data_IF_193776578173
#
_entry.id   IF_193776578173
#
_cell.length_a   1.000
_cell.length_b   1.000
_cell.length_c   1.000
_cell.angle_alpha   90.00
_cell.angle_beta   90.00
_cell.angle_gamma   90.00
#
_symmetry.space_group_name_H-M   'P 1'
#
loop_
_entity.id
_entity.type
_entity.pdbx_description
1 polymer ?
#
# COMPACT_ATOMS: atom_id res chain seq x y z
N UNK A 1 5.76 -0.82 5.33
CA UNK A 1 6.29 -2.16 5.46
C UNK A 1 5.11 -3.31 4.56
N UNK A 2 5.48 -3.77 3.91
CA UNK A 2 4.31 -4.36 2.46
C UNK A 2 3.60 -6.08 3.42
N UNK A 3 2.64 -6.42 3.27
CA UNK A 3 1.40 -7.09 4.16
C UNK A 3 2.21 -8.45 4.13
N UNK A 4 3.00 -8.73 3.14
CA UNK A 4 3.40 -10.04 2.70
C UNK A 4 4.73 -10.40 3.67
N UNK A 5 6.00 -9.14 4.26
CA UNK A 5 6.90 -8.91 5.13
C UNK A 5 6.34 -9.14 6.71
N UNK A 6 5.29 -8.23 6.57
CA UNK A 6 4.32 -8.40 8.05
C UNK A 6 4.51 -10.02 8.38
N UNK A 7 3.42 -10.73 7.21
CA UNK A 7 2.67 -12.01 7.41
C UNK A 7 4.31 -12.50 7.84
N UNK A 8 5.13 -12.76 7.43
CA UNK A 8 6.47 -12.89 7.62
C UNK A 8 6.46 -14.60 6.39
N UNK A 9 6.07 -13.93 4.95
CA UNK A 9 5.88 -15.00 3.82
C UNK A 9 7.15 -15.31 3.12
N UNK A 10 8.11 -14.47 3.26
CA UNK A 10 9.42 -14.39 2.73
C UNK A 10 9.46 -12.68 1.59
N UNK A 11 10.30 -12.28 1.76
CA UNK A 11 10.12 -11.00 0.41
C UNK A 11 10.54 -11.29 -0.63
N UNK A 12 9.53 -10.87 -1.76
CA UNK A 12 9.20 -10.82 -2.56
C UNK A 12 9.43 -10.36 -3.28
N UNK A 13 10.04 -9.90 -4.82
CA UNK A 13 9.97 -8.51 -5.92
C UNK A 13 8.79 -7.84 -5.78
N UNK A 14 7.60 -8.32 -5.36
CA UNK A 14 6.01 -7.41 -5.23
C UNK A 14 6.11 -6.78 -4.06
N UNK A 15 6.93 -7.10 -2.74
CA UNK A 15 7.12 -5.74 -1.60
C UNK A 15 8.08 -4.71 -1.81
N UNK A 16 8.97 -4.55 -3.18
CA UNK A 16 9.42 -3.60 -3.49
C UNK A 16 8.31 -2.62 -4.25
N UNK A 17 7.84 -3.07 -5.00
CA UNK A 17 6.68 -2.35 -5.63
C UNK A 17 5.61 -1.84 -4.88
N UNK A 18 5.04 -2.39 -3.90
CA UNK A 18 4.26 -1.65 -2.85
C UNK A 18 4.70 -1.14 -2.34
N UNK A 19 6.26 -0.81 -1.50
CA UNK A 19 6.90 -0.15 -0.68
C UNK A 19 7.23 1.23 -1.85
N UNK A 20 7.14 0.95 -3.43
CA UNK A 20 7.11 2.19 -4.19
C UNK A 20 6.04 2.53 -4.04
N UNK A 21 4.76 2.13 -4.05
CA UNK A 21 3.15 2.48 -4.01
C UNK A 21 2.97 3.52 -3.24
N UNK A 22 4.22 3.31 -1.72
CA UNK A 22 3.44 3.87 -0.25
C UNK A 22 4.24 5.35 -1.12
N UNK A 23 5.55 4.85 -1.67
CA UNK A 23 6.70 6.24 -1.83
C UNK A 23 6.07 7.15 -2.41
N UNK A 24 5.23 6.59 -3.50
CA UNK A 24 4.53 7.49 -4.74
C UNK A 24 3.37 8.20 -4.12
N UNK A 25 2.51 7.33 -3.32
CA UNK A 25 1.28 7.85 -2.23
C UNK A 25 1.74 9.17 -2.03
N UNK A 26 3.04 9.01 -0.91
CA UNK A 26 3.27 9.82 -0.21
C UNK A 26 4.03 11.43 -0.93
N UNK A 27 4.72 11.17 -2.12
CA UNK A 27 4.85 12.15 -2.86
C UNK A 27 3.89 13.04 -3.84
N UNK A 28 2.82 12.60 -4.09
CA UNK A 28 1.95 12.84 -4.73
C UNK A 28 0.41 13.56 -3.83
N UNK A 29 0.82 13.35 -2.35
CA UNK A 29 -0.20 14.03 -1.41
C UNK A 29 0.54 14.52 -0.48
N UNK A 30 1.70 14.15 0.16
CA UNK A 30 2.03 14.70 1.42
C UNK A 30 1.71 14.08 2.53
N UNK A 31 0.99 12.69 2.13
CA UNK A 31 0.17 12.04 3.42
C UNK A 31 0.67 10.35 3.28
N UNK A 32 0.86 9.93 4.27
CA UNK A 32 1.51 7.75 4.03
C UNK A 32 -0.34 7.17 3.68
N UNK A 33 -0.40 6.47 2.68
CA UNK A 33 -1.44 5.89 2.63
C UNK A 33 -1.91 4.98 3.77
N UNK A 34 -0.85 5.05 4.72
CA UNK A 34 -1.36 4.24 6.02
C UNK A 34 -1.00 4.24 6.95
N UNK A 35 -1.23 5.07 8.15
CA UNK A 35 -0.65 5.51 9.68
C UNK A 35 -1.38 5.38 10.61
N UNK A 36 -1.36 4.56 11.69
CA UNK A 36 -1.89 4.43 12.87
C UNK A 36 -1.03 5.08 14.16
N UNK A 37 -1.66 4.77 15.00
CA UNK A 37 -1.07 5.58 16.58
C UNK A 37 0.03 5.09 17.00
N UNK A 38 0.58 3.86 16.57
CA UNK A 38 1.50 3.40 17.14
C UNK A 38 1.70 1.80 15.95
N UNK A 39 2.75 1.51 16.41
CA UNK A 39 3.26 0.68 15.00
C UNK A 39 2.32 -0.24 15.13
N UNK A 40 1.50 -1.15 15.86
CA UNK A 40 0.75 -2.42 15.97
C UNK A 40 -0.30 -1.71 14.77
N UNK A 41 -1.31 -0.47 15.79
CA UNK A 41 -1.88 -0.34 14.40
C UNK A 41 -1.65 0.29 12.69
N UNK A 42 -0.75 0.90 13.04
CA UNK A 42 0.33 0.85 11.53
C UNK A 42 0.21 -0.50 10.73
N UNK A 43 0.26 -1.55 11.54
CA UNK A 43 0.82 -2.98 11.06
C UNK A 43 -0.83 -3.33 10.56
N UNK A 44 -1.75 -2.94 11.44
CA UNK A 44 -2.97 -3.33 11.10
C UNK A 44 -3.97 -2.91 10.03
N UNK A 45 -3.57 -1.46 10.27
CA UNK A 45 -3.53 -0.96 8.73
C UNK A 45 -3.49 -1.47 7.72
N UNK A 46 -2.03 -1.62 7.27
CA UNK A 46 -1.64 -2.01 5.98
C UNK A 46 -2.22 -3.51 5.69
N UNK A 47 -2.47 -4.46 6.67
CA UNK A 47 -3.34 -5.38 6.66
C UNK A 47 -4.75 -5.67 6.17
N UNK A 48 -5.18 -4.35 6.98
CA UNK A 48 -6.46 -4.93 6.99
C UNK A 48 -7.84 -3.03 6.21
N UNK A 49 -7.03 -2.08 6.20
CA UNK A 49 -7.27 -0.82 5.67
C UNK A 49 -7.76 -1.09 4.17
N UNK A 50 -9.23 -0.58 3.62
CA UNK A 50 -8.70 -0.28 2.39
C UNK A 50 -8.42 0.86 1.84
N UNK A 51 -7.30 1.33 0.60
CA UNK A 51 -6.96 2.23 0.59
C UNK A 51 -7.93 3.14 -0.37
N UNK A 52 -7.89 4.47 0.30
CA UNK A 52 -8.84 5.47 -0.13
C UNK A 52 -7.66 6.34 -1.38
N UNK A 53 -8.68 6.37 -2.28
CA UNK A 53 -7.93 7.11 -3.23
C UNK A 53 -8.13 8.58 -3.23
N UNK A 54 -7.29 9.50 -3.18
CA UNK A 54 -7.72 11.07 -3.55
C UNK A 54 -8.00 11.55 -4.83
N UNK A 55 -9.18 11.92 -4.75
CA UNK A 55 -9.75 12.46 -5.90
C UNK A 55 -9.23 14.00 -6.61
N UNK A 56 -8.05 14.31 -6.41
CA UNK A 56 -7.48 15.44 -6.77
C UNK A 56 -6.12 14.98 -7.48
N UNK A 57 -6.17 13.65 -7.63
CA UNK A 57 -4.89 13.10 -8.84
C UNK A 57 -5.67 12.54 -9.46
N UNK A 58 -4.55 12.59 -10.53
CA UNK A 58 -5.50 12.32 -11.98
C UNK A 58 -5.72 10.96 -12.01
N UNK A 59 -6.24 10.16 -13.43
CA UNK A 59 -6.76 8.98 -13.85
C UNK A 59 -5.59 8.40 -14.41
N UNK A 60 -4.62 8.48 -14.18
CA UNK A 60 -3.29 7.56 -14.74
C UNK A 60 -2.46 7.58 -13.67
N UNK A 61 -2.25 8.91 -12.47
CA UNK A 61 -1.51 8.41 -11.02
C UNK A 61 -2.86 7.29 -10.62
N UNK A 62 -3.84 7.63 -9.85
CA UNK A 62 -4.92 6.67 -9.59
C UNK A 62 -4.61 5.11 -10.29
N UNK A 63 -4.77 4.72 -11.36
CA UNK A 63 -4.61 3.83 -12.17
C UNK A 63 -3.09 2.77 -11.72
N UNK A 64 -1.94 4.14 -11.72
CA UNK A 64 -0.75 3.65 -11.13
C UNK A 64 -0.40 2.84 -9.76
N UNK A 65 -0.78 3.64 -8.87
CA UNK A 65 -0.99 3.65 -7.46
C UNK A 65 -1.86 2.31 -7.47
N UNK A 66 -2.48 2.29 -7.45
CA UNK A 66 -3.59 0.77 -7.91
C UNK A 66 -3.18 -0.17 -8.30
N UNK A 67 -2.21 -0.19 -9.39
CA UNK A 67 -1.31 -1.34 -9.68
C UNK A 67 -0.15 -1.60 -8.92
N UNK A 68 1.11 -0.90 -8.41
CA UNK A 68 1.71 -1.15 -7.40
C UNK A 68 1.23 -1.77 -6.31
N UNK A 69 -0.21 -1.37 -5.68
CA UNK A 69 -0.46 -1.94 -4.54
C UNK A 69 -1.32 -3.13 -4.83
N UNK A 70 -1.87 -3.23 -5.96
CA UNK A 70 -2.36 -4.62 -6.20
C UNK A 70 -1.63 -5.89 -6.68
N UNK A 71 -0.57 -5.45 -7.45
CA UNK A 71 0.79 -6.53 -7.86
C UNK A 71 1.14 -6.98 -6.21
N UNK A 72 0.88 -6.87 -5.07
CA UNK A 72 1.00 -7.69 -3.83
C UNK A 72 0.22 -8.00 -3.44
N UNK A 73 -1.17 -8.33 -3.84
CA UNK A 73 -2.67 -8.85 -3.44
C UNK A 73 -2.01 -10.22 -3.96
N UNK A 74 -1.23 -11.02 -3.03
CA UNK A 74 -1.30 -12.53 -2.91
C UNK A 74 -2.63 -13.31 -2.22
N UNK A 75 -3.70 -12.78 -1.92
CA UNK A 75 -5.05 -12.53 -1.63
C UNK A 75 -5.65 -11.89 -2.51
N UNK A 76 -6.35 -12.40 -3.52
CA UNK A 76 -8.14 -12.07 -4.18
C UNK A 76 -8.46 -12.82 -3.50
N UNK A 77 -8.45 -12.20 -1.92
CA UNK A 77 -9.81 -13.05 -1.70
C UNK A 77 -11.22 -12.79 -2.02
N UNK A 78 -11.66 -13.04 -3.32
CA UNK A 78 -13.08 -13.70 -3.43
C UNK A 78 -13.64 -14.24 -2.17
#
# INVERSE_FOLDING_TARGET
MAPEVINRRGHSMAADFWSLGVLMFEMLTGHLPFQGRDRNDTMNQILKAKLSMPHFLTQEAQSLLRALFKRNSHNSFY
#
